data_IF_212578173980
#
_entry.id   IF_212578173980
#
_cell.length_a   1.000
_cell.length_b   1.000
_cell.length_c   1.000
_cell.angle_alpha   90.00
_cell.angle_beta   90.00
_cell.angle_gamma   90.00
#
_symmetry.space_group_name_H-M   'P 1'
#
loop_
_entity.id
_entity.type
_entity.pdbx_description
1 polymer ?
#
# COMPACT_ATOMS: atom_id res chain seq x y z
N UNK A 1 -17.63 55.46 -12.33
CA UNK A 1 -16.47 54.68 -11.16
C UNK A 1 -17.57 53.13 -10.71
N UNK A 2 -17.25 52.23 -11.58
CA UNK A 2 -17.84 50.72 -11.08
C UNK A 2 -17.39 50.25 -10.10
N UNK A 3 -18.40 50.19 -8.90
CA UNK A 3 -18.47 49.49 -7.50
C UNK A 3 -18.07 47.98 -7.79
N UNK A 4 -16.79 47.28 -7.38
CA UNK A 4 -16.57 45.97 -7.32
C UNK A 4 -17.17 45.72 -5.88
N UNK A 5 -18.38 44.55 -6.47
CA UNK A 5 -18.70 43.58 -5.90
C UNK A 5 -17.63 42.78 -4.97
N UNK A 6 -16.88 43.11 -4.05
CA UNK A 6 -16.20 42.04 -3.17
C UNK A 6 -17.31 40.78 -2.90
N UNK A 7 -16.93 39.58 -3.76
CA UNK A 7 -17.55 38.25 -3.15
C UNK A 7 -17.51 38.42 -2.08
N UNK A 8 -18.54 37.58 -1.20
CA UNK A 8 -18.33 37.10 0.30
C UNK A 8 -17.06 35.92 -0.09
N UNK A 9 -15.76 35.67 0.66
CA UNK A 9 -15.74 34.68 1.21
C UNK A 9 -16.52 33.41 1.31
N UNK A 10 -17.04 32.11 0.75
CA UNK A 10 -17.82 31.20 0.73
C UNK A 10 -17.28 30.42 2.61
N UNK A 11 -18.56 30.43 3.18
CA UNK A 11 -18.24 29.58 4.59
C UNK A 11 -18.05 28.51 4.34
N UNK A 12 -16.35 28.16 4.06
CA UNK A 12 -16.40 26.60 3.92
C UNK A 12 -16.58 25.96 5.44
N UNK A 13 -16.90 25.26 6.03
CA UNK A 13 -16.79 23.70 6.78
C UNK A 13 -15.64 23.57 7.21
N UNK A 14 -15.30 23.79 7.79
CA UNK A 14 -13.46 22.72 8.42
C UNK A 14 -13.87 21.63 8.86
N UNK A 15 -13.30 20.58 7.53
CA UNK A 15 -13.09 18.91 8.23
C UNK A 15 -12.37 18.49 9.02
N UNK A 16 -12.87 17.61 9.79
CA UNK A 16 -11.47 17.09 10.95
C UNK A 16 -10.70 16.37 10.10
N UNK A 17 -10.01 16.10 10.94
CA UNK A 17 -8.75 15.01 10.40
C UNK A 17 -9.24 13.87 9.80
N UNK A 18 -10.19 13.45 10.47
CA UNK A 18 -10.61 11.95 10.10
C UNK A 18 -11.21 11.70 8.40
N UNK A 19 -12.10 13.59 8.41
CA UNK A 19 -12.86 13.46 7.02
C UNK A 19 -11.83 13.90 6.11
N UNK A 20 -10.38 14.76 6.54
CA UNK A 20 -9.59 14.80 5.47
C UNK A 20 -8.79 13.67 4.83
N UNK A 21 -8.57 12.35 6.02
CA UNK A 21 -8.06 11.04 5.82
C UNK A 21 -9.03 10.63 4.92
N UNK A 22 -9.87 10.31 5.26
CA UNK A 22 -10.71 9.57 4.55
C UNK A 22 -10.80 10.03 2.79
N UNK A 23 -10.87 11.09 2.69
CA UNK A 23 -11.15 11.71 1.26
C UNK A 23 -9.89 11.42 0.89
N UNK A 24 -8.97 11.74 1.41
CA UNK A 24 -7.11 11.58 0.59
C UNK A 24 -7.43 10.03 0.62
N UNK A 25 -7.79 9.50 1.55
CA UNK A 25 -7.83 7.82 1.08
C UNK A 25 -8.46 7.37 -0.19
N UNK A 26 -9.86 7.85 -0.13
CA UNK A 26 -10.87 7.80 -1.30
C UNK A 26 -10.46 7.92 -2.77
N UNK A 27 -9.41 8.99 -3.22
CA UNK A 27 -8.95 9.80 -3.62
C UNK A 27 -7.46 8.72 -4.38
N UNK A 28 -6.90 8.04 -3.51
CA UNK A 28 -5.93 7.98 -3.70
C UNK A 28 -5.99 6.44 -4.35
N UNK A 29 -7.23 5.94 -3.90
CA UNK A 29 -7.58 4.65 -4.29
C UNK A 29 -8.24 4.91 -5.53
N UNK A 30 -8.94 6.10 -5.61
CA UNK A 30 -9.54 6.34 -7.13
C UNK A 30 -8.23 6.32 -8.30
N UNK A 31 -7.78 7.02 -7.51
CA UNK A 31 -6.53 7.35 -8.95
C UNK A 31 -5.61 6.21 -9.20
N UNK A 32 -5.32 5.60 -8.37
CA UNK A 32 -4.77 4.18 -8.25
C UNK A 32 -5.60 3.21 -9.36
N UNK A 33 -6.89 2.80 -8.46
CA UNK A 33 -7.89 2.28 -9.79
C UNK A 33 -7.80 2.73 -11.31
N UNK A 34 -8.07 3.86 -11.53
CA UNK A 34 -8.37 4.96 -13.04
C UNK A 34 -6.98 4.18 -13.57
N UNK A 35 -5.87 4.16 -12.83
CA UNK A 35 -4.30 4.30 -13.30
C UNK A 35 -4.31 3.26 -13.48
N UNK A 36 -4.53 2.49 -13.23
CA UNK A 36 -4.67 0.54 -13.45
C UNK A 36 -5.34 0.38 -14.86
N UNK A 37 -7.09 0.83 -14.95
CA UNK A 37 -7.41 0.68 -15.67
C UNK A 37 -6.95 1.31 -17.12
N UNK A 38 -6.24 2.01 -17.13
CA UNK A 38 -5.51 2.53 -18.16
C UNK A 38 -4.36 2.32 -18.40
N UNK A 39 -3.49 1.33 -17.84
CA UNK A 39 -2.57 0.85 -18.09
C UNK A 39 -2.98 -0.80 -18.87
N UNK A 40 -3.98 -1.28 -18.11
CA UNK A 40 -4.73 -2.55 -18.35
C UNK A 40 -5.04 -2.37 -19.62
N UNK A 41 -5.82 -1.44 -19.73
CA UNK A 41 -6.03 -0.96 -21.66
C UNK A 41 -5.34 -0.71 -22.77
N UNK A 42 -4.14 -0.49 -22.23
CA UNK A 42 -3.24 0.47 -22.90
C UNK A 42 -2.11 -0.98 -22.73
N UNK A 43 -1.89 -2.04 -22.54
CA UNK A 43 -0.69 -3.47 -22.13
C UNK A 43 0.18 -2.88 -21.69
N UNK A 44 0.40 -1.54 -20.62
CA UNK A 44 1.66 -1.07 -20.20
C UNK A 44 1.47 -1.54 -18.98
N UNK A 45 1.03 -2.18 -18.24
CA UNK A 45 1.16 -2.40 -16.66
C UNK A 45 2.25 -2.80 -16.34
N UNK A 46 3.34 -3.80 -16.79
CA UNK A 46 4.69 -3.66 -16.47
C UNK A 46 5.35 -2.48 -16.25
N UNK A 47 5.40 -1.63 -17.59
CA UNK A 47 5.98 -0.26 -17.21
C UNK A 47 5.20 0.57 -16.29
N UNK A 48 4.39 0.49 -15.74
CA UNK A 48 4.20 1.31 -15.15
C UNK A 48 4.15 0.68 -13.31
N UNK A 49 4.51 -0.08 -13.84
CA UNK A 49 4.97 -1.25 -12.21
C UNK A 49 6.43 -0.74 -11.97
N UNK A 50 7.34 -0.44 -13.20
CA UNK A 50 8.52 -0.75 -13.04
C UNK A 50 8.39 0.80 -12.92
N UNK A 51 7.51 1.98 -13.36
CA UNK A 51 7.72 3.54 -12.80
C UNK A 51 7.63 3.77 -11.10
N UNK A 52 6.65 3.08 -11.10
CA UNK A 52 6.34 3.02 -9.20
C UNK A 52 7.26 2.78 -8.35
N UNK A 53 8.15 1.49 -8.98
CA UNK A 53 9.26 1.03 -8.32
C UNK A 53 10.14 2.17 -8.27
N UNK A 54 10.83 2.51 -8.96
CA UNK A 54 11.11 3.77 -9.38
C UNK A 54 11.56 4.66 -8.55
N UNK A 55 10.34 4.91 -8.85
CA UNK A 55 9.50 6.59 -7.67
C UNK A 55 9.88 5.81 -6.47
N UNK A 56 9.48 5.08 -5.87
CA UNK A 56 9.76 4.55 -4.72
C UNK A 56 11.56 4.30 -4.15
N UNK A 57 11.79 3.84 -5.18
CA UNK A 57 13.61 3.93 -5.05
C UNK A 57 14.13 5.40 -4.50
N UNK A 58 13.35 6.43 -5.20
CA UNK A 58 13.69 7.68 -5.09
C UNK A 58 13.43 8.11 -3.68
N UNK A 59 12.23 7.78 -3.40
CA UNK A 59 11.50 8.17 -2.52
C UNK A 59 11.73 7.30 -0.97
N UNK A 60 12.19 6.10 -1.29
CA UNK A 60 12.73 4.97 -0.33
C UNK A 60 13.07 5.06 1.11
N UNK A 61 13.72 5.88 2.14
CA UNK A 61 13.94 6.01 2.56
C UNK A 61 13.17 6.96 3.70
N UNK A 62 12.17 7.12 3.26
CA UNK A 62 10.63 8.06 3.92
C UNK A 62 9.94 7.02 4.17
N UNK A 63 9.45 6.14 2.96
CA UNK A 63 8.32 5.97 3.02
C UNK A 63 7.92 4.54 3.65
N UNK A 64 9.29 3.28 3.26
CA UNK A 64 9.62 2.36 3.62
C UNK A 64 10.17 1.71 4.86
N UNK A 65 10.87 2.76 4.95
CA UNK A 65 11.83 2.68 6.11
C UNK A 65 13.25 1.74 5.44
N UNK A 66 14.60 2.38 5.46
CA UNK A 66 15.25 1.91 4.66
C UNK A 66 16.22 0.65 5.62
N UNK A 67 15.50 -0.73 5.45
CA UNK A 67 15.77 -1.93 6.02
C UNK A 67 17.43 -2.14 6.98
N UNK A 68 18.13 -1.71 5.81
CA UNK A 68 19.64 -1.86 6.28
C UNK A 68 19.82 -0.71 7.59
N UNK A 69 19.12 0.64 7.77
CA UNK A 69 19.42 1.36 8.57
C UNK A 69 18.37 0.71 9.53
N UNK A 70 17.24 0.61 9.44
CA UNK A 70 16.41 -0.30 10.35
C UNK A 70 17.54 -1.15 11.11
N UNK A 71 18.06 -2.61 10.74
CA UNK A 71 18.66 -2.95 10.97
C UNK A 71 20.08 -2.42 11.95
N UNK A 72 20.64 -1.44 10.98
CA UNK A 72 21.99 -0.85 11.85
C UNK A 72 21.08 -0.55 12.72
N UNK A 73 20.20 0.44 13.14
CA UNK A 73 19.66 0.61 14.29
C UNK A 73 19.11 -0.99 15.61
N UNK A 74 18.78 -1.30 15.19
CA UNK A 74 18.58 -2.61 16.14
C UNK A 74 19.83 -3.39 16.28
N UNK A 75 20.87 -2.86 15.92
CA UNK A 75 22.14 -3.60 16.45
C UNK A 75 22.34 -4.61 16.56
N UNK A 76 21.96 -5.73 15.61
CA UNK A 76 21.51 -7.39 16.02
C UNK A 76 21.74 -8.15 15.06
N UNK A 77 21.91 -9.24 14.77
CA UNK A 77 21.93 -10.51 13.71
C UNK A 77 21.14 -11.17 14.16
N UNK A 78 20.72 -11.22 15.60
CA UNK A 78 19.59 -12.00 15.61
C UNK A 78 18.17 -11.86 14.11
N UNK A 79 17.96 -12.92 13.53
CA UNK A 79 16.84 -12.94 12.38
C UNK A 79 15.47 -12.37 12.78
N UNK A 80 14.68 -12.87 13.78
CA UNK A 80 13.84 -12.97 14.29
C UNK A 80 13.64 -11.54 14.81
N UNK A 81 14.49 -11.24 15.47
CA UNK A 81 14.57 -9.45 15.58
C UNK A 81 14.55 -8.47 14.32
N UNK A 82 15.19 -8.41 13.79
CA UNK A 82 14.93 -7.95 12.75
C UNK A 82 14.11 -7.81 11.35
N UNK A 83 13.33 -9.11 11.52
CA UNK A 83 12.08 -9.78 10.80
C UNK A 83 10.83 -8.90 12.21
N UNK A 84 10.94 -9.31 12.77
CA UNK A 84 9.63 -8.32 13.77
C UNK A 84 9.70 -7.03 13.25
N UNK A 85 10.93 -6.04 13.78
CA UNK A 85 11.32 -4.76 13.20
C UNK A 85 10.83 -4.51 11.69
N UNK A 86 11.21 -5.26 10.98
CA UNK A 86 10.71 -4.85 9.09
C UNK A 86 9.25 -4.98 9.52
N UNK A 87 8.45 -6.05 9.82
CA UNK A 87 7.12 -6.42 9.92
C UNK A 87 6.12 -4.89 10.36
N UNK A 88 6.61 -4.75 11.80
CA UNK A 88 6.06 -3.88 12.30
C UNK A 88 6.38 -2.38 11.56
N UNK A 89 7.35 -2.20 10.56
CA UNK A 89 7.65 -1.03 9.69
C UNK A 89 6.76 -1.65 8.55
N UNK A 90 6.76 -2.72 7.68
CA UNK A 90 5.68 -2.78 6.99
C UNK A 90 4.12 -2.80 7.16
N UNK A 91 3.50 -3.27 8.39
CA UNK A 91 2.28 -3.03 8.53
C UNK A 91 2.04 -1.52 9.20
N UNK A 92 3.10 -0.83 10.15
CA UNK A 92 2.59 0.86 10.24
C UNK A 92 2.53 1.53 8.87
N UNK A 93 3.19 1.15 7.96
CA UNK A 93 3.26 1.30 6.92
C UNK A 93 1.68 1.63 5.53
N UNK A 94 1.31 0.26 6.02
CA UNK A 94 -0.19 -0.03 5.47
C UNK A 94 -0.76 0.25 6.30
N UNK A 95 -1.02 0.67 8.04
CA UNK A 95 -2.06 1.94 8.51
C UNK A 95 -1.72 2.78 7.93
N UNK A 96 -0.92 3.58 7.15
CA UNK A 96 -0.60 4.93 7.27
C UNK A 96 -1.64 5.07 5.51
N UNK A 97 -1.10 4.05 5.23
CA UNK A 97 -1.95 3.83 3.99
C UNK A 97 -3.72 3.95 3.42
N UNK A 98 -3.54 2.87 4.25
CA UNK A 98 -5.01 2.07 4.14
C UNK A 98 -5.83 2.06 5.39
N UNK A 99 -5.53 2.83 6.93
CA UNK A 99 -6.09 2.69 8.01
C UNK A 99 -6.15 1.54 8.77
N UNK A 100 -6.71 1.57 9.86
CA UNK A 100 -6.35 0.94 10.58
C UNK A 100 -6.84 -0.46 10.10
N UNK A 101 -6.26 -1.67 10.04
CA UNK A 101 -6.76 -3.15 9.59
C UNK A 101 -6.73 -3.99 10.88
N UNK A 102 -7.27 -4.94 10.76
CA UNK A 102 -7.56 -6.42 11.23
C UNK A 102 -6.11 -7.52 10.66
N UNK A 103 -4.78 -7.73 11.80
CA UNK A 103 -4.34 -8.83 10.46
C UNK A 103 -3.56 -9.74 12.43
N UNK A 104 -3.04 -10.60 11.48
CA UNK A 104 -2.49 -11.98 12.47
C UNK A 104 -0.98 -11.97 11.68
N UNK A 105 -0.27 -12.07 12.81
CA UNK A 105 1.14 -12.27 12.01
C UNK A 105 1.58 -13.58 12.76
N UNK A 106 2.05 -14.54 12.06
CA UNK A 106 2.66 -15.63 12.48
C UNK A 106 4.26 -15.63 11.98
N UNK A 107 5.52 -16.20 12.60
CA UNK A 107 6.44 -17.31 12.13
C UNK A 107 6.18 -18.34 12.14
N UNK A 108 6.80 -18.91 11.05
CA UNK A 108 7.44 -20.13 10.65
C UNK A 108 8.41 -20.43 11.22
N UNK A 109 9.09 -21.72 10.89
CA UNK A 109 10.19 -21.75 11.60
C UNK A 109 11.20 -21.94 10.64
N UNK A 110 10.85 -21.84 9.56
CA UNK A 110 12.28 -21.77 8.41
C UNK A 110 12.70 -20.10 7.72
N UNK A 111 12.38 -19.03 8.90
CA UNK A 111 12.63 -17.98 8.39
C UNK A 111 11.36 -17.29 8.09
N UNK A 112 10.41 -17.70 7.92
CA UNK A 112 9.40 -17.15 6.90
C UNK A 112 8.31 -16.84 7.95
N UNK A 113 7.69 -15.53 7.29
CA UNK A 113 6.83 -14.78 8.10
C UNK A 113 5.39 -14.60 7.11
N UNK A 114 4.40 -15.04 8.16
CA UNK A 114 3.14 -14.17 7.27
C UNK A 114 2.04 -13.83 7.69
N UNK A 115 1.55 -12.73 7.27
CA UNK A 115 0.63 -11.98 7.72
C UNK A 115 -0.81 -12.42 6.92
N UNK A 116 -1.54 -12.23 7.94
CA UNK A 116 -2.89 -12.51 7.69
C UNK A 116 -3.79 -11.26 7.74
N UNK A 117 -4.11 -10.79 6.78
CA UNK A 117 -5.11 -9.33 6.50
C UNK A 117 -6.61 -9.86 6.77
N UNK A 118 -7.14 -9.77 7.50
CA UNK A 118 -8.78 -9.82 8.24
C UNK A 118 -9.45 -8.59 7.60
N UNK A 119 -10.85 -8.84 6.91
CA UNK A 119 -11.48 -7.55 7.00
C UNK A 119 -10.42 -6.12 6.35
N UNK A 120 -9.89 -6.91 4.84
CA UNK A 120 -8.99 -6.03 4.68
C UNK A 120 -9.72 -4.65 4.09
N UNK A 121 -9.11 -3.10 4.75
CA UNK A 121 -10.12 -2.16 4.53
C UNK A 121 -9.66 -1.24 2.81
N UNK A 122 -8.41 -1.44 2.33
CA UNK A 122 -8.08 -1.52 1.08
C UNK A 122 -8.56 -1.92 0.12
N UNK A 123 -8.89 -3.62 0.15
CA UNK A 123 -9.86 -4.42 -0.62
C UNK A 123 -10.97 -3.79 -1.06
N UNK A 124 -11.49 -3.86 0.56
CA UNK A 124 -12.93 -3.28 0.48
C UNK A 124 -13.59 -2.27 -0.33
N UNK A 125 -12.50 -0.91 0.41
CA UNK A 125 -12.58 0.41 -0.66
C UNK A 125 -12.35 0.27 -1.82
N UNK A 126 -11.52 -0.54 -2.39
CA UNK A 126 -11.06 -0.44 -3.89
C UNK A 126 -12.45 -1.26 -4.85
N UNK A 127 -12.88 -2.24 -4.00
CA UNK A 127 -14.11 -3.05 -4.50
C UNK A 127 -15.51 -2.32 -4.76
N UNK A 128 -15.23 -1.22 -3.87
CA UNK A 128 -16.85 -0.14 -3.74
C UNK A 128 -16.17 0.86 -4.67
N UNK A 129 -15.22 1.11 -5.38
CA UNK A 129 -14.56 2.14 -6.02
C UNK A 129 -14.78 1.67 -7.48
N UNK A 130 -14.70 0.34 -7.46
CA UNK A 130 -14.63 -0.01 -8.93
C UNK A 130 -15.88 -0.56 -9.18
N UNK A 131 -16.53 -0.46 -8.31
CA UNK A 131 -18.31 -1.27 -8.66
C UNK A 131 -19.30 0.37 -8.44
N UNK A 132 -18.71 0.84 -7.95
CA UNK A 132 -19.15 2.93 -8.28
C UNK A 132 -19.42 2.92 -10.00
N UNK A 133 -17.65 3.21 -9.91
CA UNK A 133 -17.64 3.75 -11.13
C UNK A 133 -17.46 3.35 -12.63
N UNK A 134 -17.97 2.00 -12.50
CA UNK A 134 -18.24 0.73 -13.61
C UNK A 134 -16.81 0.77 -14.20
N UNK A 135 -15.88 0.44 -13.34
CA UNK A 135 -14.22 0.31 -13.93
C UNK A 135 -14.41 -1.23 -14.41
N UNK A 136 -15.19 -2.19 -14.50
CA UNK A 136 -14.97 -3.39 -15.48
C UNK A 136 -13.84 -4.35 -14.64
N UNK A 137 -13.40 -4.25 -13.74
CA UNK A 137 -12.50 -5.50 -12.50
C UNK A 137 -12.85 -5.49 -11.34
N UNK A 138 -11.96 -6.51 -10.59
CA UNK A 138 -12.69 -6.49 -9.31
C UNK A 138 -11.40 -5.82 -8.29
N UNK A 139 -11.61 -5.28 -6.98
CA UNK A 139 -10.39 -5.05 -6.72
C UNK A 139 -9.31 -5.43 -6.38
N UNK A 140 -9.43 -6.99 -6.27
CA UNK A 140 -8.26 -8.18 -6.36
C UNK A 140 -7.21 -7.92 -7.56
N UNK A 141 -7.69 -7.36 -8.83
CA UNK A 141 -6.54 -6.83 -10.11
C UNK A 141 -5.58 -5.92 -9.56
N UNK A 142 -6.10 -5.38 -8.43
CA UNK A 142 -5.25 -4.04 -8.19
C UNK A 142 -4.42 -4.30 -6.91
N UNK A 143 -4.65 -5.44 -6.08
CA UNK A 143 -4.08 -6.24 -5.25
C UNK A 143 -2.78 -7.12 -5.82
N UNK A 144 -3.24 -7.88 -6.85
CA UNK A 144 -2.15 -8.10 -7.76
C UNK A 144 -1.11 -7.31 -8.18
N UNK A 145 -1.21 -5.86 -8.55
CA UNK A 145 -0.37 -4.72 -9.10
C UNK A 145 0.58 -4.86 -7.76
N UNK A 146 0.33 -4.60 -6.54
CA UNK A 146 0.82 -4.38 -5.21
C UNK A 146 2.10 -5.87 -5.26
N UNK A 147 1.51 -7.02 -5.74
CA UNK A 147 2.49 -8.16 -5.75
C UNK A 147 3.43 -7.72 -5.95
N UNK A 148 2.98 -7.27 -7.80
CA UNK A 148 4.23 -7.35 -8.65
C UNK A 148 4.89 -5.89 -8.08
N UNK A 149 4.55 -5.07 -7.15
CA UNK A 149 5.60 -4.39 -6.66
C UNK A 149 6.66 -4.33 -6.05
N UNK A 150 6.06 -5.69 -4.89
CA UNK A 150 6.66 -6.07 -3.87
C UNK A 150 7.83 -7.06 -4.23
N UNK A 151 7.14 -8.10 -5.20
CA UNK A 151 8.28 -8.45 -6.03
C UNK A 151 9.05 -7.89 -7.16
N UNK A 152 9.27 -6.88 -7.34
CA UNK A 152 10.12 -6.47 -8.34
C UNK A 152 11.29 -6.70 -7.67
N UNK A 153 12.13 -7.21 -8.91
CA UNK A 153 13.52 -7.36 -8.26
C UNK A 153 14.39 -6.32 -7.35
N UNK A 154 14.35 -5.27 -7.88
CA UNK A 154 14.54 -3.86 -7.40
C UNK A 154 14.15 -3.93 -5.65
N UNK A 155 12.89 -4.17 -5.87
CA UNK A 155 12.42 -4.35 -4.11
C UNK A 155 12.68 -5.71 -3.80
N UNK A 156 12.65 -7.00 -4.24
CA UNK A 156 12.55 -8.25 -4.10
C UNK A 156 14.70 -8.23 -2.72
N UNK A 157 15.14 -7.34 -3.20
CA UNK A 157 16.70 -7.46 -2.59
C UNK A 157 16.18 -7.11 -1.06
N UNK A 158 15.31 -6.55 -0.85
CA UNK A 158 15.13 -6.21 0.56
C UNK A 158 13.41 -7.49 1.10
N UNK A 159 12.77 -7.13 0.31
CA UNK A 159 11.51 -8.40 1.17
C UNK A 159 10.48 -8.52 -0.31
N UNK A 160 10.56 -9.76 -0.64
CA UNK A 160 9.70 -10.20 -1.57
C UNK A 160 8.94 -11.05 -0.97
N UNK A 161 7.28 -11.13 -1.03
CA UNK A 161 6.04 -11.83 -0.73
C UNK A 161 6.90 -13.34 -1.82
N UNK A 162 6.71 -14.05 -0.61
CA UNK A 162 7.41 -15.59 -1.28
C UNK A 162 5.65 -16.23 -2.05
N UNK A 163 5.08 -15.95 -1.04
CA UNK A 163 3.81 -16.42 -1.90
C UNK A 163 1.96 -15.51 -1.43
N UNK A 164 1.18 -15.11 -1.93
CA UNK A 164 0.30 -14.78 -1.76
C UNK A 164 -1.15 -15.14 -2.12
N UNK A 165 -1.92 -15.83 -0.98
CA UNK A 165 -3.06 -16.53 -0.94
C UNK A 165 -4.04 -15.47 -0.91
N UNK A 166 -5.43 -15.40 -1.82
CA UNK A 166 -6.71 -14.44 -1.40
C UNK A 166 -7.54 -15.50 -0.69
N UNK A 167 -8.62 -14.43 0.25
CA UNK A 167 -9.04 -14.83 0.62
C UNK A 167 -10.55 -14.23 0.46
N UNK A 168 -11.75 -14.19 0.94
CA UNK A 168 -13.25 -13.64 0.47
C UNK A 168 -13.01 -12.26 1.01
N UNK A 169 -12.15 -11.59 2.10
CA UNK A 169 -12.52 -10.42 2.57
C UNK A 169 -11.11 -9.74 3.22
N UNK A 170 -9.82 -10.88 2.50
CA UNK A 170 -8.52 -10.87 3.04
C UNK A 170 -7.90 -11.26 2.54
N UNK A 171 -6.59 -11.40 2.47
CA UNK A 171 -5.32 -12.17 1.90
C UNK A 171 -4.17 -12.20 2.93
N UNK A 172 -3.30 -13.61 2.69
CA UNK A 172 -2.38 -14.07 3.10
C UNK A 172 -0.95 -13.77 1.93
N UNK A 173 0.17 -12.84 3.30
CA UNK A 173 1.32 -13.15 2.88
C UNK A 173 2.09 -13.59 3.21
N UNK A 174 3.13 -14.00 2.43
CA UNK A 174 3.86 -15.23 3.33
C UNK A 174 5.18 -14.37 2.29
N UNK A 175 6.35 -13.66 3.32
CA UNK A 175 7.77 -13.10 3.41
C UNK A 175 8.79 -13.88 3.71
N UNK A 176 9.39 -14.09 2.53
CA UNK A 176 11.24 -14.87 3.00
C UNK A 176 11.61 -13.84 3.39
N UNK A 177 12.63 -13.70 4.74
CA UNK A 177 14.09 -12.78 4.87
C UNK A 177 14.76 -13.45 3.98
N UNK A 178 15.47 -12.50 3.12
CA UNK A 178 16.57 -12.66 2.35
C UNK A 178 17.38 -12.35 2.88
N UNK A 179 18.42 -13.17 3.99
CA UNK A 179 19.98 -12.81 4.71
C UNK A 179 20.76 -13.02 3.90
#
# INVERSE_FOLDING_TARGET
>A
MTKEKKMKKPDIKEMTIEEKWDRLHDFFTMDHAVSYKTHKRLGTVKEWVDDIVDAYQLMGPRFIGDIPQLIAKLNTTDSNVIMEGVIKNVLFSDQMMHGPGEYEVSNAEDGEITIRFKNCLRYKKQREIAQKAELGFDGREICEVEKLILSHPKQAERMAPSEVIWEENGCVWTFKVVT
#
